data_IF_893072091298
#
_entry.id   IF_893072091298
#
_cell.length_a   1.000
_cell.length_b   1.000
_cell.length_c   1.000
_cell.angle_alpha   90.00
_cell.angle_beta   90.00
_cell.angle_gamma   90.00
#
_symmetry.space_group_name_H-M   'P 1'
#
loop_
_entity.id
_entity.type
_entity.pdbx_description
1 polymer ?
#
# COMPACT_ATOMS: atom_id res chain seq x y z
N UNK A 1 -9.32 10.45 28.26
CA UNK A 1 -8.55 9.14 27.90
C UNK A 1 -9.41 7.87 27.25
N UNK A 2 -10.81 7.84 27.39
CA UNK A 2 -11.87 6.85 28.07
C UNK A 2 -12.46 6.57 26.53
N UNK A 3 -12.51 7.37 25.45
CA UNK A 3 -13.19 7.22 24.03
C UNK A 3 -12.13 6.43 23.19
N UNK A 4 -11.01 6.79 23.05
CA UNK A 4 -10.02 6.32 22.58
C UNK A 4 -10.01 4.41 22.38
N UNK A 5 -10.09 4.19 23.65
CA UNK A 5 -10.63 2.48 24.49
C UNK A 5 -11.75 2.45 23.94
N UNK A 6 -12.63 2.99 23.79
CA UNK A 6 -13.76 2.05 23.30
C UNK A 6 -13.94 1.82 21.73
N UNK A 7 -13.17 2.66 20.48
CA UNK A 7 -12.92 2.67 19.68
C UNK A 7 -11.80 1.41 18.99
N UNK A 8 -10.97 1.47 19.94
CA UNK A 8 -9.99 0.28 19.47
C UNK A 8 -10.42 -0.85 19.81
N UNK A 9 -11.54 -1.70 21.21
CA UNK A 9 -12.30 -2.45 21.43
C UNK A 9 -13.18 -2.60 20.33
N UNK A 10 -13.95 -2.18 19.87
CA UNK A 10 -15.03 -2.36 18.72
C UNK A 10 -14.47 -2.40 17.49
N UNK A 11 -12.98 -1.88 17.30
CA UNK A 11 -12.37 -2.36 15.98
C UNK A 11 -11.74 -3.88 16.17
N UNK A 12 -11.54 -4.03 17.06
CA UNK A 12 -10.78 -5.60 17.70
C UNK A 12 -12.36 -6.63 17.51
N UNK A 13 -13.53 -5.93 17.75
CA UNK A 13 -14.65 -7.00 17.59
C UNK A 13 -14.80 -7.25 16.29
N UNK A 14 -15.00 -6.11 15.61
CA UNK A 14 -15.16 -6.14 13.96
C UNK A 14 -14.35 -7.48 13.65
N UNK A 15 -13.23 -7.04 13.54
CA UNK A 15 -11.70 -7.93 12.94
C UNK A 15 -12.24 -9.47 13.33
N UNK A 16 -12.46 -9.44 14.87
CA UNK A 16 -12.36 -11.41 15.10
C UNK A 16 -13.81 -11.47 14.53
N UNK A 17 -14.91 -11.05 14.63
CA UNK A 17 -15.59 -11.71 13.90
C UNK A 17 -16.17 -11.88 12.52
N UNK A 18 -15.41 -11.14 11.78
CA UNK A 18 -15.08 -10.82 10.31
C UNK A 18 -13.93 -12.19 10.17
N UNK A 19 -13.24 -12.69 10.74
CA UNK A 19 -12.28 -13.87 10.92
C UNK A 19 -12.65 -14.91 11.00
N UNK A 20 -13.99 -15.11 12.24
CA UNK A 20 -14.79 -16.49 13.01
C UNK A 20 -15.50 -16.34 11.73
N UNK A 21 -16.43 -15.59 10.74
CA UNK A 21 -17.41 -15.12 9.60
C UNK A 21 -16.47 -16.02 8.77
N UNK A 22 -15.60 -15.88 8.05
CA UNK A 22 -14.46 -15.95 7.30
C UNK A 22 -14.13 -17.49 7.48
N UNK A 23 -13.66 -17.79 8.59
CA UNK A 23 -13.25 -19.21 8.60
C UNK A 23 -14.63 -20.28 8.88
N UNK A 24 -15.79 -19.40 9.64
CA UNK A 24 -17.04 -21.12 9.17
C UNK A 24 -17.11 -21.02 8.44
N UNK A 25 -17.30 -20.16 6.91
CA UNK A 25 -17.65 -20.22 5.31
C UNK A 25 -16.39 -20.87 4.69
N UNK A 26 -15.53 -20.79 5.27
CA UNK A 26 -14.33 -21.54 4.64
C UNK A 26 -13.47 -22.68 4.99
N UNK A 27 -13.58 -23.26 6.19
CA UNK A 27 -12.74 -23.98 6.70
C UNK A 27 -14.29 -25.59 6.74
N UNK A 28 -13.39 -26.20 6.18
CA UNK A 28 -13.32 -27.84 5.77
C UNK A 28 -12.33 -28.55 6.95
N UNK A 29 -13.15 -30.06 7.35
CA UNK A 29 -11.92 -30.60 7.95
C UNK A 29 -10.95 -31.13 7.04
N UNK A 30 -11.27 -30.85 5.19
CA UNK A 30 -10.39 -31.30 4.59
C UNK A 30 -9.02 -30.75 4.38
N UNK A 31 -9.90 -29.09 5.18
CA UNK A 31 -8.67 -27.62 4.97
C UNK A 31 -7.35 -28.55 6.29
N UNK A 32 -7.87 -29.04 7.22
CA UNK A 32 -6.75 -28.99 7.95
C UNK A 32 -5.76 -30.65 7.69
N UNK A 33 -6.32 -31.53 7.26
CA UNK A 33 -5.20 -32.47 6.44
C UNK A 33 -4.24 -32.16 5.47
N UNK A 34 -4.99 -31.30 4.87
CA UNK A 34 -4.35 -30.31 3.42
C UNK A 34 -2.99 -29.38 4.61
N UNK A 35 -2.95 -28.94 5.41
CA UNK A 35 -2.50 -27.87 6.08
C UNK A 35 -1.28 -28.96 6.89
N UNK A 36 -1.88 -30.24 7.15
CA UNK A 36 -0.56 -31.07 8.27
C UNK A 36 0.02 -31.96 7.01
N UNK A 37 -0.12 -31.64 5.62
CA UNK A 37 0.99 -32.36 4.81
C UNK A 37 1.37 -31.32 4.02
N UNK A 38 1.31 -30.13 4.85
CA UNK A 38 2.11 -29.35 4.27
C UNK A 38 3.60 -29.49 4.40
N UNK A 39 4.38 -29.59 3.17
CA UNK A 39 5.80 -29.47 3.00
C UNK A 39 6.53 -28.10 4.22
N UNK A 40 7.27 -28.91 5.26
CA UNK A 40 8.05 -27.33 6.57
C UNK A 40 8.81 -26.66 5.56
N UNK A 41 9.66 -27.16 4.62
CA UNK A 41 10.90 -26.65 3.54
C UNK A 41 10.37 -25.34 2.78
N UNK A 42 8.99 -25.43 2.25
CA UNK A 42 8.58 -24.57 2.00
C UNK A 42 7.33 -23.64 2.56
N UNK A 43 7.10 -23.99 3.45
CA UNK A 43 6.45 -23.09 4.76
C UNK A 43 7.87 -21.89 5.18
N UNK A 44 8.74 -22.64 5.31
CA UNK A 44 9.88 -22.12 6.19
C UNK A 44 10.41 -21.02 4.81
N UNK A 45 10.51 -21.22 3.97
CA UNK A 45 11.02 -20.48 2.50
C UNK A 45 9.78 -19.23 2.29
N UNK A 46 8.55 -19.56 2.86
CA UNK A 46 7.65 -18.53 2.44
C UNK A 46 7.26 -17.24 3.79
N UNK A 47 8.01 -17.81 5.51
CA UNK A 47 8.08 -17.12 6.32
C UNK A 47 9.77 -16.40 5.78
N UNK A 48 10.81 -16.77 5.40
CA UNK A 48 11.65 -16.22 4.97
C UNK A 48 11.78 -15.09 3.90
N UNK A 49 10.79 -15.09 2.88
CA UNK A 49 10.69 -14.43 1.71
C UNK A 49 9.92 -13.26 2.51
N UNK A 50 8.80 -13.37 3.37
CA UNK A 50 8.45 -12.32 4.02
C UNK A 50 9.00 -11.55 5.07
N UNK A 51 9.53 -12.15 5.42
CA UNK A 51 10.70 -11.27 6.86
C UNK A 51 11.67 -10.37 5.87
N UNK A 52 12.31 -11.03 5.19
CA UNK A 52 13.34 -10.51 4.02
C UNK A 52 12.05 -9.47 3.51
N UNK A 53 11.03 -9.49 2.82
CA UNK A 53 10.44 -8.20 2.35
C UNK A 53 10.34 -7.20 3.49
N UNK A 54 10.13 -7.77 4.56
CA UNK A 54 10.40 -6.45 6.18
C UNK A 54 11.33 -5.80 6.09
N UNK A 55 12.74 -6.18 5.78
CA UNK A 55 13.90 -5.57 5.86
C UNK A 55 13.92 -4.96 4.27
N UNK A 56 13.75 -5.09 3.25
CA UNK A 56 13.64 -4.60 2.25
C UNK A 56 12.88 -3.52 2.04
N UNK A 57 11.88 -3.70 2.72
CA UNK A 57 10.95 -2.33 3.31
C UNK A 57 11.80 -1.08 3.90
N UNK A 58 12.67 -1.31 5.03
CA UNK A 58 13.22 -1.05 5.52
C UNK A 58 14.48 -0.66 5.16
N UNK A 59 15.12 -1.20 3.85
CA UNK A 59 16.31 -0.46 3.28
C UNK A 59 15.18 0.97 2.41
N UNK A 60 14.18 0.88 1.88
CA UNK A 60 13.26 1.41 1.28
C UNK A 60 13.12 2.96 1.83
N UNK A 61 12.51 2.99 3.00
CA UNK A 61 12.07 4.25 4.09
C UNK A 61 13.92 4.48 3.95
N UNK A 62 14.29 3.85 4.29
CA UNK A 62 16.16 4.34 4.41
C UNK A 62 16.47 5.12 3.38
N UNK A 63 16.33 4.76 2.79
CA UNK A 63 17.04 5.14 1.46
C UNK A 63 16.15 6.62 0.73
N UNK A 64 14.76 6.36 0.87
CA UNK A 64 13.71 7.87 0.72
C UNK A 64 13.88 8.83 1.45
N UNK A 65 14.44 8.24 3.06
CA UNK A 65 15.08 9.29 3.94
C UNK A 65 16.37 10.03 3.94
N UNK A 66 17.25 8.92 2.96
CA UNK A 66 18.01 9.58 2.59
C UNK A 66 17.84 10.90 1.62
N UNK A 67 17.65 10.64 0.66
CA UNK A 67 17.21 11.25 -0.56
C UNK A 67 16.54 12.52 -0.24
N UNK A 68 15.51 12.82 0.87
CA UNK A 68 14.92 13.85 1.27
C UNK A 68 15.46 14.81 2.25
N UNK A 69 16.16 14.21 2.79
CA UNK A 69 17.85 14.90 3.70
C UNK A 69 19.30 14.38 4.01
N UNK A 70 20.00 14.53 3.35
CA UNK A 70 21.24 13.91 3.34
C UNK A 70 21.81 14.25 4.47
N UNK A 71 21.74 15.15 5.65
CA UNK A 71 22.18 15.19 6.96
C UNK A 71 21.20 14.44 7.70
N UNK A 72 20.49 13.97 7.46
CA UNK A 72 19.57 12.82 8.66
C UNK A 72 19.69 11.86 8.05
N UNK A 73 20.31 10.98 8.90
CA UNK A 73 20.70 9.37 9.13
C UNK A 73 19.71 8.73 9.89
N UNK A 74 19.20 7.94 8.96
CA UNK A 74 18.42 7.02 9.57
C UNK A 74 18.61 5.46 9.79
N UNK A 75 19.38 4.97 10.54
CA UNK A 75 19.51 3.34 10.84
C UNK A 75 18.89 2.03 10.19
N UNK A 76 19.33 1.47 9.97
CA UNK A 76 18.32 0.63 8.81
C UNK A 76 17.54 -0.73 10.40
N UNK A 77 17.79 -0.67 10.88
CA UNK A 77 17.31 -1.06 12.22
C UNK A 77 16.09 0.01 12.92
N UNK A 78 16.40 1.39 13.01
CA UNK A 78 15.41 2.14 12.98
C UNK A 78 14.18 2.10 11.91
N UNK A 79 14.56 2.14 10.75
CA UNK A 79 13.92 2.28 9.26
C UNK A 79 13.27 0.21 9.17
N UNK A 80 13.12 -0.57 9.87
CA UNK A 80 12.82 -2.21 9.85
C UNK A 80 11.51 -1.80 11.14
N UNK A 81 11.95 -0.80 11.95
CA UNK A 81 10.90 -0.65 13.62
C UNK A 81 9.83 -0.08 13.00
N UNK A 82 9.98 1.00 11.91
CA UNK A 82 9.27 2.25 11.54
C UNK A 82 8.14 1.15 10.84
N UNK A 83 8.70 0.46 9.89
CA UNK A 83 7.98 -0.23 8.85
C UNK A 83 7.31 -1.51 9.36
N UNK A 84 7.60 -2.00 10.85
CA UNK A 84 7.00 -3.36 11.63
C UNK A 84 5.89 -2.53 12.41
N UNK A 85 6.00 -1.22 13.11
CA UNK A 85 5.37 -0.23 13.39
C UNK A 85 3.80 -0.10 12.77
N UNK A 86 4.43 0.28 11.71
CA UNK A 86 3.11 0.35 10.70
C UNK A 86 2.19 -1.08 10.16
N UNK A 87 2.86 -1.89 10.11
CA UNK A 87 2.29 -3.01 9.74
C UNK A 87 1.35 -3.52 11.42
N UNK A 88 2.24 -3.60 11.97
CA UNK A 88 1.36 -4.00 13.40
C UNK A 88 -0.08 -3.12 13.43
N UNK A 89 0.16 -1.67 13.33
CA UNK A 89 -0.94 -0.41 13.52
C UNK A 89 -2.36 -0.63 12.75
N UNK A 90 -1.76 -1.58 11.27
CA UNK A 90 -2.38 -1.36 10.00
C UNK A 90 -3.35 -2.75 10.20
N UNK A 91 -2.29 -4.16 11.26
CA UNK A 91 -3.06 -5.15 11.37
C UNK A 91 -4.63 -5.02 12.66
N UNK A 92 -3.81 -4.51 13.47
CA UNK A 92 -4.97 -3.79 14.42
C UNK A 92 -6.11 -2.97 13.96
N UNK A 93 -6.13 -2.25 12.91
CA UNK A 93 -6.89 -1.10 13.14
C UNK A 93 -7.96 -1.53 11.99
N UNK A 94 -9.31 -0.99 11.81
CA UNK A 94 -9.99 -1.59 10.91
C UNK A 94 -9.52 -0.64 9.79
N UNK A 95 -9.93 -1.64 8.82
CA UNK A 95 -9.38 -0.60 7.27
C UNK A 95 -7.68 -0.59 7.01
N UNK A 96 -7.00 -1.16 8.08
CA UNK A 96 -5.86 -0.75 7.79
C UNK A 96 -5.11 0.87 8.21
N UNK A 97 -5.92 1.74 8.20
CA UNK A 97 -6.04 3.16 8.37
C UNK A 97 -4.87 3.35 9.55
N UNK A 98 -4.69 2.75 10.73
CA UNK A 98 -4.21 3.05 11.40
C UNK A 98 -2.26 3.30 11.37
N UNK A 99 -1.75 2.43 10.17
CA UNK A 99 -0.64 2.34 9.33
C UNK A 99 0.58 3.09 9.30
N UNK A 100 -0.50 4.22 8.10
CA UNK A 100 0.01 5.49 7.56
C UNK A 100 0.42 6.11 8.78
N UNK A 101 -0.48 6.45 9.58
CA UNK A 101 -0.52 7.94 10.15
C UNK A 101 0.70 7.54 10.89
N UNK A 102 0.51 6.59 11.62
CA UNK A 102 1.72 6.33 12.89
C UNK A 102 3.47 6.21 12.38
N UNK A 103 3.25 5.92 10.78
CA UNK A 103 4.87 6.10 9.96
C UNK A 103 4.90 7.48 9.92
N UNK A 104 4.29 8.32 9.48
CA UNK A 104 4.16 9.80 9.28
C UNK A 104 4.56 10.23 10.79
N UNK A 105 3.99 10.40 11.87
CA UNK A 105 4.41 10.60 13.17
C UNK A 105 5.74 10.03 13.38
N UNK A 106 6.14 8.80 13.23
CA UNK A 106 7.46 8.56 13.79
C UNK A 106 8.43 8.92 13.09
N UNK A 107 8.08 8.88 11.62
CA UNK A 107 9.24 9.91 10.92
C UNK A 107 9.13 11.39 11.38
N UNK A 108 8.19 12.11 11.67
CA UNK A 108 8.34 13.65 12.10
C UNK A 108 9.29 13.78 13.58
N UNK A 109 8.88 12.43 14.13
CA UNK A 109 9.28 12.52 15.11
C UNK A 109 11.29 12.69 15.40
N UNK A 110 11.71 11.68 14.02
CA UNK A 110 13.06 11.83 13.73
C UNK A 110 13.28 13.12 12.83
N UNK A 111 12.62 14.20 13.33
CA UNK A 111 13.11 15.70 12.95
C UNK A 111 12.33 15.75 11.41
N UNK A 112 12.18 14.96 10.67
CA UNK A 112 11.70 15.09 9.04
C UNK A 112 10.43 16.31 9.26
N UNK A 113 9.81 16.08 9.74
CA UNK A 113 8.58 16.96 10.40
C UNK A 113 7.56 16.59 9.61
N UNK A 114 6.40 17.01 9.66
CA UNK A 114 4.86 16.25 9.45
C UNK A 114 4.80 16.38 8.00
N UNK A 115 5.23 17.23 7.29
CA UNK A 115 4.94 17.41 5.48
C UNK A 115 6.07 16.40 4.91
N UNK A 116 7.27 16.91 5.07
CA UNK A 116 8.39 15.64 4.66
C UNK A 116 8.11 14.37 5.17
N UNK A 117 7.39 13.87 6.16
CA UNK A 117 7.60 12.18 6.55
C UNK A 117 6.09 11.81 5.78
N UNK A 118 4.92 12.76 5.41
CA UNK A 118 4.01 12.43 4.67
C UNK A 118 4.41 12.39 3.04
N UNK A 119 5.51 13.11 2.90
CA UNK A 119 5.87 13.13 1.41
C UNK A 119 6.71 11.63 1.01
N UNK A 120 7.68 10.89 2.38
CA UNK A 120 8.52 9.72 2.32
C UNK A 120 6.92 8.74 2.31
N UNK A 121 6.28 9.07 3.05
CA UNK A 121 4.71 7.74 3.17
C UNK A 121 3.93 7.97 1.63
N UNK A 122 3.88 9.19 1.32
CA UNK A 122 2.84 9.02 -0.60
C UNK A 122 3.76 8.71 -1.58
N UNK A 123 4.70 9.01 -1.56
CA UNK A 123 6.21 8.70 -2.46
C UNK A 123 6.29 7.31 -2.34
N UNK A 124 6.44 6.87 -1.62
CA UNK A 124 6.04 5.35 -1.52
C UNK A 124 5.05 4.39 -2.12
N UNK A 125 4.00 5.17 -1.77
CA UNK A 125 2.49 4.90 -2.85
C UNK A 125 2.58 4.53 -4.33
N UNK A 126 3.08 5.90 -4.38
CA UNK A 126 3.36 6.08 -6.12
C UNK A 126 4.64 5.43 -6.58
N UNK A 127 5.06 4.77 -5.69
CA UNK A 127 6.47 3.92 -6.08
C UNK A 127 5.86 2.56 -6.29
N UNK A 128 4.76 1.91 -5.56
CA UNK A 128 3.94 1.07 -5.49
C UNK A 128 3.29 1.20 -6.66
N UNK A 129 2.11 2.20 -6.74
CA UNK A 129 1.52 2.33 -7.91
C UNK A 129 2.39 2.32 -9.58
N UNK A 130 3.24 2.64 -9.47
CA UNK A 130 4.47 2.74 -11.17
C UNK A 130 4.50 1.11 -11.46
N UNK A 131 5.05 0.13 -9.88
CA UNK A 131 5.34 -0.79 -9.85
C UNK A 131 3.78 -1.79 -10.53
N UNK A 132 3.19 -1.89 -9.47
CA UNK A 132 1.96 -2.10 -10.39
C UNK A 132 1.41 -2.24 -11.46
N UNK A 133 1.09 -0.71 -12.10
CA UNK A 133 0.81 -0.29 -13.01
C UNK A 133 1.26 -0.89 -14.58
N UNK A 134 2.99 -0.78 -14.34
CA UNK A 134 3.54 -1.36 -15.21
C UNK A 134 3.73 -3.43 -15.25
N UNK A 135 3.57 -3.68 -14.26
CA UNK A 135 3.16 -5.03 -13.65
C UNK A 135 1.45 -5.50 -14.47
N UNK A 136 1.09 -4.72 -14.51
CA UNK A 136 -0.65 -5.18 -14.55
C UNK A 136 -0.91 -5.32 -16.08
N UNK A 137 -0.34 -5.27 -17.22
CA UNK A 137 -0.38 -5.48 -18.72
C UNK A 137 0.20 -7.04 -19.06
N UNK A 138 1.01 -7.02 -18.15
CA UNK A 138 1.54 -8.59 -18.38
C UNK A 138 1.34 -9.41 -17.33
N UNK A 139 0.98 -9.59 -16.37
CA UNK A 139 -0.28 -9.95 -15.51
C UNK A 139 -1.50 -10.71 -16.30
N UNK A 140 -2.29 -9.83 -16.94
CA UNK A 140 -3.47 -9.48 -17.61
C UNK A 140 -3.35 -10.76 -19.27
N UNK A 141 -1.78 -10.19 -19.77
CA UNK A 141 -1.98 -11.23 -20.78
C UNK A 141 -1.27 -12.48 -19.95
N UNK A 142 -0.76 -13.01 -19.34
CA UNK A 142 -0.29 -14.10 -18.97
C UNK A 142 -1.80 -14.93 -18.46
N UNK A 143 -2.58 -14.29 -17.75
CA UNK A 143 -3.73 -14.98 -16.79
C UNK A 143 -4.99 -14.96 -18.29
N UNK A 144 -5.11 -13.76 -19.22
CA UNK A 144 -5.80 -14.05 -20.20
C UNK A 144 -5.89 -15.35 -20.74
N UNK A 145 -4.19 -16.30 -20.76
CA UNK A 145 -4.67 -17.84 -21.36
C UNK A 145 -4.88 -18.87 -20.96
N UNK A 146 -5.26 -18.36 -19.87
CA UNK A 146 -6.22 -19.55 -18.88
C UNK A 146 -7.33 -19.28 -18.64
N UNK A 147 -7.74 -18.08 -18.93
CA UNK A 147 -9.52 -17.94 -18.93
C UNK A 147 -10.09 -17.86 -19.58
N UNK A 148 -10.94 -19.25 -19.78
CA UNK A 148 -12.16 -19.31 -20.90
C UNK A 148 -13.17 -18.69 -20.50
N UNK A 149 -13.64 -17.90 -19.15
CA UNK A 149 -14.88 -17.55 -19.07
C UNK A 149 -14.85 -15.86 -19.58
N UNK A 150 -15.75 -15.97 -20.61
CA UNK A 150 -15.51 -14.32 -21.50
C UNK A 150 -16.20 -13.09 -20.57
N UNK A 151 -16.94 -13.43 -19.45
CA UNK A 151 -17.54 -12.59 -18.87
C UNK A 151 -16.13 -11.79 -17.94
N UNK A 152 -15.82 -13.18 -16.82
CA UNK A 152 -14.58 -12.89 -16.08
C UNK A 152 -13.50 -12.21 -17.08
N UNK A 153 -13.19 -12.86 -18.10
CA UNK A 153 -12.20 -11.42 -18.90
C UNK A 153 -12.27 -10.22 -19.69
N UNK A 154 -13.42 -10.26 -19.48
CA UNK A 154 -14.10 -8.80 -19.58
C UNK A 154 -14.14 -7.69 -18.26
N UNK A 155 -14.49 -8.34 -17.24
CA UNK A 155 -13.95 -7.95 -15.83
C UNK A 155 -13.40 -7.48 -15.59
N UNK A 156 -11.97 -8.15 -15.71
CA UNK A 156 -10.60 -8.60 -15.57
C UNK A 156 -10.14 -6.98 -16.18
N UNK A 157 -10.41 -7.03 -17.53
CA UNK A 157 -9.99 -6.13 -18.33
C UNK A 157 -10.90 -4.60 -18.20
N UNK A 158 -12.06 -4.32 -17.80
CA UNK A 158 -12.49 -3.24 -17.32
C UNK A 158 -11.58 -2.76 -16.06
N UNK A 159 -11.87 -3.38 -15.12
CA UNK A 159 -11.17 -3.44 -13.88
C UNK A 159 -9.58 -2.76 -14.25
N UNK A 160 -8.54 -3.18 -15.20
CA UNK A 160 -7.72 -3.04 -15.64
C UNK A 160 -7.67 -1.30 -15.92
N UNK A 161 -8.87 -1.04 -16.91
CA UNK A 161 -9.11 -0.06 -17.17
C UNK A 161 -9.30 1.28 -16.56
N UNK A 162 -10.28 0.80 -16.01
CA UNK A 162 -10.60 1.81 -14.63
C UNK A 162 -9.36 2.16 -13.07
N UNK A 163 -8.74 1.25 -12.77
CA UNK A 163 -7.47 1.08 -12.09
C UNK A 163 -6.52 1.96 -13.12
N UNK A 164 -6.42 2.14 -14.16
CA UNK A 164 -5.40 2.80 -14.41
C UNK A 164 -6.05 4.43 -14.54
N UNK A 165 -7.30 4.58 -15.15
CA UNK A 165 -8.26 5.92 -15.21
C UNK A 165 -7.94 6.38 -13.90
N UNK A 166 -8.25 5.66 -12.61
CA UNK A 166 -8.05 6.15 -11.30
C UNK A 166 -6.72 6.63 -10.55
N UNK A 167 -5.78 6.00 -10.89
CA UNK A 167 -3.95 6.47 -11.02
C UNK A 167 -3.64 7.87 -12.03
N UNK A 168 -4.72 7.29 -12.95
CA UNK A 168 -4.27 8.82 -14.11
C UNK A 168 -5.09 10.37 -12.96
N UNK A 169 -6.19 9.96 -12.92
CA UNK A 169 -6.81 10.76 -12.03
C UNK A 169 -6.36 11.31 -10.87
N UNK A 170 -5.95 10.12 -10.08
CA UNK A 170 -5.08 10.37 -8.92
C UNK A 170 -3.66 11.46 -9.22
N UNK A 171 -2.94 11.63 -10.05
CA UNK A 171 -1.97 12.02 -10.71
C UNK A 171 -2.39 13.36 -10.77
N UNK A 172 -3.53 13.52 -11.31
CA UNK A 172 -3.75 14.86 -11.86
C UNK A 172 -4.48 15.55 -10.82
N UNK A 173 -5.33 14.95 -10.02
CA UNK A 173 -6.22 15.81 -8.72
C UNK A 173 -4.45 16.18 -7.69
N UNK A 174 -3.56 15.03 -7.49
CA UNK A 174 -2.08 15.77 -6.89
C UNK A 174 -1.22 16.80 -7.47
N UNK A 175 -1.33 16.85 -8.80
CA UNK A 175 -0.83 17.92 -9.38
C UNK A 175 -1.62 19.11 -9.62
N UNK A 176 -2.85 19.42 -9.71
CA UNK A 176 -3.52 20.23 -10.15
C UNK A 176 -4.49 20.33 -8.42
N UNK A 177 -4.14 20.67 -7.55
CA UNK A 177 -4.81 20.71 -6.26
C UNK A 177 -5.54 21.85 -5.95
N UNK A 178 -5.51 22.80 -7.42
CA UNK A 178 -6.56 24.07 -7.12
C UNK A 178 -8.00 23.43 -7.42
N UNK A 179 -7.83 22.93 -8.49
CA UNK A 179 -8.90 21.61 -8.99
C UNK A 179 -9.84 21.47 -8.13
N UNK A 180 -9.15 20.45 -7.13
CA UNK A 180 -10.09 20.44 -5.94
C UNK A 180 -10.80 21.46 -4.74
N UNK A 181 -10.15 22.18 -4.61
CA UNK A 181 -10.04 23.44 -4.00
C UNK A 181 -11.93 24.16 -4.70
N UNK A 182 -12.00 24.34 -6.00
CA UNK A 182 -12.99 24.76 -6.62
C UNK A 182 -14.07 24.08 -6.67
N UNK A 183 -13.73 22.74 -6.31
CA UNK A 183 -14.95 21.34 -6.90
C UNK A 183 -15.72 21.07 -5.62
N UNK A 184 -14.71 21.14 -4.65
CA UNK A 184 -15.42 21.41 -2.88
C UNK A 184 -15.93 22.54 -2.58
N UNK A 185 -15.44 23.70 -2.95
CA UNK A 185 -15.85 25.32 -2.79
C UNK A 185 -17.26 25.21 -3.19
N UNK A 186 -17.32 24.84 -4.70
CA UNK A 186 -18.44 24.77 -5.80
C UNK A 186 -19.60 23.70 -4.83
N UNK A 187 -19.03 22.55 -4.38
CA UNK A 187 -20.29 21.66 -4.13
C UNK A 187 -20.92 22.14 -2.45
N UNK A 188 -20.10 22.71 -1.93
CA UNK A 188 -20.62 23.68 -0.73
C UNK A 188 -21.42 24.55 -1.16
N UNK A 189 -21.10 25.85 -1.75
CA UNK A 189 -22.07 26.72 -1.87
C UNK A 189 -22.99 26.15 -2.76
N UNK A 190 -23.32 25.25 -3.63
CA UNK A 190 -24.37 24.83 -4.00
C UNK A 190 -25.36 23.90 -2.65
N UNK A 191 -24.89 23.56 -2.20
CA UNK A 191 -25.58 22.94 -1.33
C UNK A 191 -26.50 23.61 0.24
N UNK A 192 -25.44 25.22 -0.05
CA UNK A 192 -25.94 26.18 1.04
C UNK A 192 -25.69 26.47 2.38
N UNK A 193 -24.90 25.28 2.64
CA UNK A 193 -24.10 25.08 4.14
C UNK A 193 -23.40 25.67 4.92
N UNK A 194 -23.63 27.09 4.96
CA UNK A 194 -22.62 27.79 5.33
C UNK A 194 -21.92 27.58 6.87
N UNK A 195 -22.23 26.87 7.45
CA UNK A 195 -21.29 26.21 8.88
C UNK A 195 -20.19 25.59 8.47
N UNK A 196 -20.65 24.27 7.42
CA UNK A 196 -19.69 23.98 6.95
C UNK A 196 -18.41 24.64 6.13
N UNK A 197 -18.70 25.68 5.50
CA UNK A 197 -17.73 26.98 4.80
C UNK A 197 -16.35 27.16 5.45
N UNK A 198 -16.84 27.40 6.58
CA UNK A 198 -15.38 28.01 7.42
C UNK A 198 -14.83 26.68 7.92
N UNK A 199 -15.83 25.72 8.62
CA UNK A 199 -14.74 24.47 8.92
C UNK A 199 -13.80 23.50 7.74
N UNK A 200 -14.50 23.82 6.18
CA UNK A 200 -13.73 23.27 5.12
C UNK A 200 -12.65 24.27 4.86
N UNK A 201 -12.76 25.72 5.19
CA UNK A 201 -11.71 26.77 4.45
C UNK A 201 -10.68 26.04 5.45
N UNK A 202 -10.85 25.69 7.22
CA UNK A 202 -9.66 25.48 7.60
C UNK A 202 -9.52 24.38 7.66
N UNK A 203 -10.00 23.09 6.97
CA UNK A 203 -9.52 21.98 6.51
C UNK A 203 -8.87 22.34 5.18
N UNK A 204 -9.35 22.88 4.25
CA UNK A 204 -8.35 23.59 3.09
C UNK A 204 -7.29 24.04 3.23
N UNK A 205 -7.24 25.08 4.13
CA UNK A 205 -5.77 25.50 4.68
C UNK A 205 -4.65 24.64 5.26
N UNK A 206 -5.04 23.49 5.82
CA UNK A 206 -4.63 22.44 6.48
C UNK A 206 -4.06 21.52 5.36
N UNK A 207 -5.10 21.04 4.32
CA UNK A 207 -4.95 20.14 3.20
C UNK A 207 -3.22 21.05 2.28
N UNK A 208 -3.52 22.21 2.48
CA UNK A 208 -2.69 22.87 1.10
C UNK A 208 -1.71 23.21 1.49
N UNK A 209 -1.30 23.38 3.22
CA UNK A 209 0.46 22.99 3.60
C UNK A 209 0.90 21.46 3.49
N UNK A 210 0.10 20.93 3.98
CA UNK A 210 0.04 19.57 3.38
C UNK A 210 0.65 19.15 1.78
N UNK A 211 -0.41 19.65 1.23
CA UNK A 211 -0.32 19.41 -0.88
C UNK A 211 1.18 20.12 -0.91
N UNK A 212 1.45 21.09 -0.79
CA UNK A 212 2.57 22.21 -1.04
C UNK A 212 3.70 21.21 -0.17
N UNK A 213 3.59 21.38 0.94
CA UNK A 213 5.04 19.94 1.47
C UNK A 213 4.99 18.80 0.19
N UNK A 214 4.12 18.06 0.53
CA UNK A 214 4.01 17.04 -0.19
C UNK A 214 4.64 17.46 -1.86
N UNK A 215 3.99 18.31 -2.30
CA UNK A 215 4.72 18.78 -4.43
C UNK A 215 6.23 19.46 -3.82
N UNK A 216 6.50 19.55 -3.02
CA UNK A 216 7.86 20.05 -2.77
C UNK A 216 8.52 18.65 -2.48
N UNK A 217 8.47 18.00 -1.36
CA UNK A 217 8.75 17.02 -1.65
C UNK A 217 9.05 15.46 -1.92
N UNK A 218 7.54 15.77 -3.12
CA UNK A 218 7.62 14.91 -4.00
C UNK A 218 8.34 15.65 -5.34
N UNK A 219 8.76 17.22 -5.52
CA UNK A 219 9.49 17.60 -6.75
C UNK A 219 11.25 17.36 -5.86
N UNK A 220 11.36 17.02 -4.67
CA UNK A 220 12.79 16.47 -4.32
C UNK A 220 13.30 15.15 -4.75
N UNK A 221 12.16 14.69 -4.50
CA UNK A 221 12.63 12.72 -5.05
C UNK A 221 12.95 12.73 -6.16
N UNK A 222 11.27 13.17 -7.27
CA UNK A 222 11.13 13.32 -8.58
C UNK A 222 11.82 14.02 -9.47
N UNK A 223 13.23 15.00 -9.01
CA UNK A 223 13.72 15.96 -9.78
C UNK A 223 14.79 15.27 -10.76
N UNK A 224 14.50 15.64 -11.93
CA UNK A 224 15.77 15.39 -13.08
C UNK A 224 17.03 15.22 -12.27
N UNK A 225 17.41 15.69 -11.23
CA UNK A 225 18.55 16.40 -10.78
C UNK A 225 19.40 14.53 -10.28
N UNK A 226 18.11 13.47 -9.80
CA UNK A 226 18.16 12.65 -9.12
C UNK A 226 17.89 11.15 -9.88
N UNK A 227 17.74 11.01 -10.82
CA UNK A 227 17.56 9.92 -11.79
C UNK A 227 18.02 8.30 -10.88
N UNK A 228 18.97 8.46 -10.99
CA UNK A 228 19.72 7.56 -10.14
C UNK A 228 19.06 7.25 -8.76
N UNK A 229 18.36 8.07 -7.59
CA UNK A 229 17.52 7.77 -6.37
C UNK A 229 16.56 7.11 -6.71
N UNK A 230 16.22 7.83 -8.05
CA UNK A 230 14.49 7.12 -8.48
C UNK A 230 14.63 5.85 -9.27
N UNK A 231 15.72 5.04 -9.61
CA UNK A 231 15.83 4.13 -10.40
C UNK A 231 16.29 3.39 -9.09
N UNK A 232 17.14 3.45 -7.80
CA UNK A 232 17.53 2.80 -6.66
C UNK A 232 15.80 2.94 -6.27
N UNK A 233 15.23 3.21 -5.78
CA UNK A 233 14.22 3.11 -5.27
C UNK A 233 13.39 2.32 -5.99
N UNK A 234 12.75 2.39 -7.10
CA UNK A 234 11.99 1.45 -7.97
C UNK A 234 13.18 0.30 -7.98
N UNK A 235 13.80 0.10 -8.15
CA UNK A 235 14.80 -1.06 -7.94
C UNK A 235 14.34 -1.79 -6.47
N UNK A 236 14.45 -1.42 -5.56
CA UNK A 236 14.26 -1.87 -4.01
C UNK A 236 13.07 -2.13 -4.40
N UNK A 237 11.84 -1.41 -4.74
CA UNK A 237 10.57 -1.59 -5.02
C UNK A 237 9.93 -2.76 -5.55
N UNK A 238 10.52 -3.24 -6.63
CA UNK A 238 10.36 -4.08 -7.90
C UNK A 238 11.13 -5.60 -6.66
N UNK A 239 12.11 -5.13 -5.99
CA UNK A 239 12.72 -6.57 -4.93
C UNK A 239 11.41 -6.77 -3.97
N UNK A 240 11.16 -5.56 -3.31
CA UNK A 240 9.97 -5.77 -2.37
C UNK A 240 8.81 -6.48 -2.82
N UNK A 241 8.17 -6.34 -3.74
CA UNK A 241 7.04 -6.61 -4.20
C UNK A 241 7.23 -8.38 -4.88
N UNK A 242 8.39 -8.33 -5.40
CA UNK A 242 8.64 -9.63 -6.02
C UNK A 242 8.89 -10.86 -4.94
N UNK A 243 9.74 -10.07 -3.57
CA UNK A 243 9.66 -11.08 -2.28
C UNK A 243 7.85 -11.77 -1.94
N UNK A 244 7.39 -9.96 -1.87
CA UNK A 244 5.91 -10.64 -1.38
C UNK A 244 4.89 -11.08 -2.62
N UNK A 245 5.11 -11.20 -3.53
CA UNK A 245 4.33 -12.10 -4.83
C UNK A 245 5.43 -13.74 -5.25
N UNK A 246 6.12 -13.64 -4.31
CA UNK A 246 6.31 -15.08 -4.31
C UNK A 246 5.90 -16.15 -3.01
N UNK A 247 5.47 -15.47 -2.12
CA UNK A 247 4.65 -16.23 -0.80
C UNK A 247 3.75 -16.84 -0.91
N UNK A 248 3.08 -16.30 -2.02
CA UNK A 248 2.07 -17.13 -2.39
C UNK A 248 2.27 -18.84 -3.05
N UNK A 249 3.55 -18.34 -3.83
CA UNK A 249 3.84 -19.66 -4.72
C UNK A 249 4.59 -20.40 -3.75
N UNK A 250 5.18 -20.27 -2.75
CA UNK A 250 5.86 -20.89 -1.52
C UNK A 250 4.76 -21.89 -1.27
N UNK A 251 3.76 -21.19 -0.51
CA UNK A 251 2.46 -22.06 0.15
C UNK A 251 1.73 -22.74 -0.74
N UNK A 252 1.81 -22.58 -2.60
CA UNK A 252 1.05 -23.25 -3.43
C UNK A 252 1.96 -24.79 -3.24
N UNK A 253 3.14 -24.57 -3.28
CA UNK A 253 3.80 -26.12 -3.75
C UNK A 253 4.46 -26.37 -2.34
N UNK A 254 4.30 -25.89 -0.80
CA UNK A 254 4.24 -26.67 -0.22
C UNK A 254 3.10 -27.56 0.49
N UNK A 255 1.64 -27.14 -0.80
CA UNK A 255 0.44 -27.98 -0.03
C UNK A 255 0.92 -29.09 -1.62
N UNK A 256 1.93 -28.87 -2.35
CA UNK A 256 1.73 -30.05 -3.34
C UNK A 256 1.22 -29.60 -5.17
N UNK A 257 1.56 -28.12 -4.91
CA UNK A 257 0.74 -27.55 -6.04
C UNK A 257 2.01 -27.57 -6.85
N UNK A 258 1.72 -28.13 -8.29
CA UNK A 258 2.76 -27.63 -9.83
C UNK A 258 3.69 -26.49 -9.62
N UNK A 259 4.61 -26.03 -10.16
CA UNK A 259 4.97 -24.39 -10.01
C UNK A 259 4.38 -23.41 -11.32
N UNK A 260 2.99 -22.97 -10.14
CA UNK A 260 2.49 -21.70 -10.75
C UNK A 260 2.79 -20.45 -10.68
N UNK A 261 4.62 -20.59 -10.32
CA UNK A 261 5.14 -19.17 -10.24
C UNK A 261 4.46 -17.89 -10.79
N UNK A 262 4.60 -17.83 -12.23
CA UNK A 262 4.21 -16.85 -13.11
C UNK A 262 2.96 -16.82 -12.87
N UNK A 263 2.05 -17.33 -12.77
CA UNK A 263 0.74 -17.50 -12.67
C UNK A 263 0.05 -16.77 -11.10
N UNK A 264 0.44 -17.32 -10.02
CA UNK A 264 0.41 -17.18 -8.76
C UNK A 264 0.78 -15.63 -8.78
N UNK A 265 2.04 -14.89 -9.06
CA UNK A 265 2.53 -13.48 -9.50
C UNK A 265 1.62 -12.77 -10.13
N UNK A 266 1.34 -13.32 -11.29
CA UNK A 266 0.02 -12.52 -11.94
C UNK A 266 -1.15 -12.26 -11.24
N UNK A 267 -1.37 -13.33 -10.74
CA UNK A 267 -2.74 -13.43 -9.79
C UNK A 267 -2.21 -12.20 -8.53
N UNK A 268 -1.48 -12.02 -7.90
CA UNK A 268 -1.48 -11.56 -7.10
C UNK A 268 -1.31 -9.71 -7.51
N UNK A 269 -0.66 -9.61 -8.83
CA UNK A 269 -0.79 -8.32 -9.24
C UNK A 269 -2.30 -8.05 -9.27
N UNK A 270 -3.08 -8.70 -9.58
CA UNK A 270 -4.74 -8.26 -9.90
C UNK A 270 -5.59 -8.36 -8.62
N UNK A 271 -4.92 -9.21 -7.54
CA UNK A 271 -5.33 -8.95 -6.30
C UNK A 271 -4.95 -7.83 -5.47
N UNK A 272 -4.18 -6.86 -5.69
CA UNK A 272 -3.15 -5.37 -5.23
C UNK A 272 -4.18 -4.90 -5.90
N UNK A 273 -4.89 -4.60 -7.05
CA UNK A 273 -5.63 -3.71 -7.20
C UNK A 273 -7.10 -3.59 -7.18
N UNK A 274 -7.75 -5.14 -6.95
CA UNK A 274 -8.76 -4.94 -6.12
C UNK A 274 -8.75 -4.77 -4.70
N UNK A 275 -7.90 -4.61 -3.97
CA UNK A 275 -7.48 -4.81 -2.66
C UNK A 275 -7.61 -3.27 -2.34
#
# INVERSE_FOLDING_TARGET
MGSMNKYLIIGLIISFISIAVVFALTFDVSTIERIREIDPKWLLMAILLHVLSWVVWGIRIKVMCRYMNEEMKLGLRESVSIALSNLFLAAVTPSSIGGEPIRIHLLSKKGFGVGRSTAIVVGERIFDAIFITVSLPMAFFILDTYIENRTMRLALFAGMILFVIGIALFVYMVLHHTFMKRFFKFTIRKMKMGRLEEKMERILEKIDGFVESFQRGAREIFSLRRRSAIAIILAITSIYWLLEFLVPSCILKGLGQDPVVLQSISAQVLLVVMS
#
